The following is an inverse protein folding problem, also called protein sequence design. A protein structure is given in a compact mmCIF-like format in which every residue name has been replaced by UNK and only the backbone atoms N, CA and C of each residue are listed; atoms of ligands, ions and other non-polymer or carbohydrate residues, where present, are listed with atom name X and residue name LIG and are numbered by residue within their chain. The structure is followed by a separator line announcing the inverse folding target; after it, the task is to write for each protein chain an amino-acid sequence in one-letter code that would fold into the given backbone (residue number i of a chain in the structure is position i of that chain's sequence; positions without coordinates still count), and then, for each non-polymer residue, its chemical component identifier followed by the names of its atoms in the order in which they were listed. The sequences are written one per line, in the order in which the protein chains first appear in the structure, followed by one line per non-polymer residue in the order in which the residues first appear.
data_IF_537183371073
#
_entry.id   IF_537183371073
#
_cell.length_a   1.000
_cell.length_b   1.000
_cell.length_c   1.000
_cell.angle_alpha   90.00
_cell.angle_beta   90.00
_cell.angle_gamma   90.00
#
_symmetry.space_group_name_H-M   'P 1'
#
loop_
_entity.id
_entity.type
_entity.pdbx_description
1 polymer ?
#
# COMPACT_ATOMS: atom_id res chain seq x y z
N UNK A 1 -21.40 10.99 0.12
CA UNK A 1 -20.06 11.84 0.67
C UNK A 1 -20.85 12.04 1.91
N UNK A 2 -19.90 11.91 2.87
CA UNK A 2 -20.33 12.67 4.44
C UNK A 2 -18.97 13.36 4.95
N UNK A 3 -18.37 13.88 6.06
CA UNK A 3 -17.72 14.48 6.63
C UNK A 3 -17.54 13.39 7.76
N UNK A 4 -16.43 13.16 7.95
CA UNK A 4 -16.15 12.27 9.27
C UNK A 4 -16.84 12.54 10.77
N UNK A 5 -16.44 13.29 10.69
CA UNK A 5 -17.15 14.37 12.17
C UNK A 5 -18.63 13.75 12.16
N UNK A 6 -19.18 14.32 11.26
CA UNK A 6 -20.42 13.65 11.10
C UNK A 6 -21.17 12.36 11.44
N UNK A 7 -20.30 11.47 10.59
CA UNK A 7 -20.60 10.08 10.73
C UNK A 7 -20.30 9.76 12.07
N UNK A 8 -19.24 9.72 12.75
CA UNK A 8 -18.92 9.97 13.86
C UNK A 8 -20.41 10.36 15.38
N UNK A 9 -20.50 11.45 14.59
CA UNK A 9 -21.49 11.88 15.66
C UNK A 9 -23.38 10.84 15.74
N UNK A 10 -23.47 10.44 13.85
CA UNK A 10 -24.73 9.77 13.80
C UNK A 10 -24.23 8.37 14.59
N UNK A 11 -22.95 7.69 14.52
CA UNK A 11 -22.70 6.35 15.26
C UNK A 11 -23.15 6.80 16.79
N UNK A 12 -22.65 8.21 17.46
CA UNK A 12 -23.06 7.80 18.78
C UNK A 12 -24.48 8.12 19.16
N UNK A 13 -25.02 9.33 18.19
CA UNK A 13 -26.57 8.91 18.33
C UNK A 13 -27.05 7.73 18.22
N UNK A 14 -26.82 6.79 17.16
CA UNK A 14 -27.49 5.48 17.13
C UNK A 14 -27.26 4.48 18.17
N UNK A 15 -26.14 4.42 18.62
CA UNK A 15 -25.82 4.31 19.99
C UNK A 15 -26.34 4.41 21.30
N UNK A 16 -27.29 5.65 21.38
CA UNK A 16 -27.86 6.41 22.37
C UNK A 16 -26.88 6.79 23.54
N UNK A 17 -25.11 6.80 22.72
CA UNK A 17 -24.45 7.55 23.61
C UNK A 17 -24.46 9.31 23.64
N UNK A 18 -25.13 10.07 23.06
CA UNK A 18 -25.54 11.51 22.76
C UNK A 18 -27.25 11.44 22.71
N UNK A 19 -27.62 12.33 22.98
CA UNK A 19 -29.06 13.02 22.88
C UNK A 19 -29.10 13.52 21.09
N UNK A 20 -30.33 13.46 20.88
CA UNK A 20 -30.79 14.08 19.77
C UNK A 20 -30.10 15.60 19.80
N UNK A 21 -29.53 15.55 18.05
CA UNK A 21 -29.00 16.69 18.29
C UNK A 21 -27.72 17.35 19.23
N UNK A 22 -27.15 16.69 19.94
CA UNK A 22 -26.12 16.49 20.46
C UNK A 22 -25.01 15.97 19.88
N UNK A 23 -23.90 16.75 20.03
CA UNK A 23 -22.55 15.89 19.16
C UNK A 23 -21.98 15.63 20.09
N UNK A 24 -20.67 14.37 20.17
CA UNK A 24 -19.73 13.83 20.76
C UNK A 24 -18.65 15.19 21.08
N UNK A 25 -18.37 14.64 22.59
CA UNK A 25 -17.48 15.84 22.52
C UNK A 25 -15.53 15.53 21.62
N UNK A 26 -14.97 16.75 21.80
CA UNK A 26 -13.51 16.76 21.05
C UNK A 26 -12.88 15.54 21.24
N UNK A 27 -12.67 15.01 22.98
CA UNK A 27 -11.95 13.45 22.96
C UNK A 27 -12.81 11.96 22.52
N UNK A 28 -14.01 12.54 22.68
CA UNK A 28 -14.64 11.11 22.20
C UNK A 28 -14.49 11.31 20.68
N UNK A 29 -14.80 11.88 20.34
CA UNK A 29 -14.38 12.30 18.50
C UNK A 29 -13.16 11.89 17.95
N UNK A 30 -11.84 12.18 19.11
CA UNK A 30 -10.95 11.48 18.71
C UNK A 30 -10.48 9.87 19.01
N UNK A 31 -11.07 9.51 19.56
CA UNK A 31 -11.23 8.24 20.39
C UNK A 31 -12.25 7.47 19.03
N UNK A 32 -12.90 8.08 19.41
CA UNK A 32 -14.15 6.91 17.54
C UNK A 32 -13.68 7.32 17.02
N UNK A 33 -12.50 8.51 15.65
CA UNK A 33 -11.79 8.22 14.81
C UNK A 33 -10.35 7.55 14.92
N UNK A 34 -10.39 6.95 16.22
CA UNK A 34 -9.21 5.70 15.83
C UNK A 34 -9.84 4.70 15.60
N UNK A 35 -11.18 4.19 16.24
CA UNK A 35 -12.17 2.89 16.05
C UNK A 35 -12.33 3.34 14.90
N UNK A 36 -12.71 4.08 13.96
CA UNK A 36 -13.12 4.18 12.62
C UNK A 36 -12.31 4.08 11.84
N UNK A 37 -10.62 4.17 11.94
CA UNK A 37 -10.01 4.16 11.18
C UNK A 37 -9.56 2.90 11.26
N UNK A 38 -9.64 1.90 12.23
CA UNK A 38 -9.83 0.52 12.74
C UNK A 38 -10.99 -0.41 11.96
N UNK A 39 -12.00 -0.32 11.80
CA UNK A 39 -12.80 -0.56 10.83
C UNK A 39 -12.90 -0.70 9.21
N UNK A 40 -12.32 0.39 8.84
CA UNK A 40 -11.43 0.55 7.50
C UNK A 40 -10.53 -0.22 7.04
N UNK A 41 -10.04 -0.39 8.53
CA UNK A 41 -8.68 -1.05 8.39
C UNK A 41 -9.16 -2.65 7.84
N UNK A 42 -9.80 -2.93 8.63
CA UNK A 42 -10.17 -4.36 9.16
C UNK A 42 -11.15 -4.80 7.55
N UNK A 43 -12.06 -3.89 6.77
CA UNK A 43 -12.59 -4.07 5.92
C UNK A 43 -12.01 -3.93 5.02
N UNK A 44 -11.05 -2.91 4.84
CA UNK A 44 -9.77 -3.45 3.83
C UNK A 44 -8.75 -4.07 3.52
N UNK A 45 -8.09 -5.15 4.75
CA UNK A 45 -7.84 -6.25 4.93
C UNK A 45 -8.93 -7.63 4.45
N UNK A 46 -9.46 -7.26 4.41
CA UNK A 46 -10.42 -8.62 4.12
C UNK A 46 -11.05 -8.26 2.25
N UNK A 47 -10.04 -7.55 1.70
CA UNK A 47 -10.70 -7.28 0.69
C UNK A 47 -11.71 -6.44 -0.28
N UNK A 48 -12.02 -6.09 0.17
CA UNK A 48 -13.62 -5.20 0.41
C UNK A 48 -13.25 -4.01 -0.71
N UNK A 49 -12.19 -3.56 -1.12
CA UNK A 49 -11.81 -2.76 -1.46
C UNK A 49 -11.98 -1.65 -1.50
N UNK A 50 -11.58 -0.82 -0.61
CA UNK A 50 -11.89 0.80 0.51
C UNK A 50 -11.00 2.05 -0.29
N UNK A 51 -9.77 1.41 -0.82
CA UNK A 51 -8.73 1.54 -1.14
C UNK A 51 -9.34 1.94 -3.08
N UNK A 52 -8.61 3.14 -3.32
CA UNK A 52 -8.37 3.32 -4.38
C UNK A 52 -7.42 2.21 -5.44
N UNK A 53 -7.79 1.72 -6.61
CA UNK A 53 -7.32 0.97 -7.57
C UNK A 53 -6.25 1.80 -8.23
N UNK A 54 -5.15 2.00 -8.55
CA UNK A 54 -3.90 2.55 -9.67
C UNK A 54 -2.87 1.41 -10.25
N UNK A 55 -2.60 2.15 -11.40
CA UNK A 55 -1.94 1.47 -12.31
C UNK A 55 -0.60 2.41 -13.01
N UNK A 56 0.69 1.63 -12.83
CA UNK A 56 1.98 2.12 -12.77
C UNK A 56 2.52 1.58 -13.89
N UNK A 57 2.99 1.85 -14.64
CA UNK A 57 3.70 0.88 -15.75
C UNK A 57 5.24 1.06 -15.67
N UNK A 58 5.82 0.52 -15.82
CA UNK A 58 7.58 0.87 -15.57
C UNK A 58 8.24 -0.37 -16.32
N UNK A 59 9.76 -0.23 -16.93
CA UNK A 59 10.43 -1.48 -17.12
C UNK A 59 11.11 -1.70 -16.50
N UNK A 60 11.38 -2.94 -16.51
CA UNK A 60 12.47 -3.66 -14.97
C UNK A 60 12.94 -4.66 -15.46
N UNK A 61 14.00 -4.72 -15.22
CA UNK A 61 14.91 -6.44 -15.22
C UNK A 61 15.01 -7.03 -14.11
N UNK A 62 13.64 -7.27 -13.80
CA UNK A 62 12.76 -8.27 -12.61
C UNK A 62 12.86 -7.34 -11.19
N UNK A 63 13.86 -6.26 -11.11
CA UNK A 63 13.90 -5.79 -9.36
C UNK A 63 13.19 -4.44 -9.48
N UNK A 64 11.83 -4.02 -8.63
CA UNK A 64 11.33 -2.63 -9.02
C UNK A 64 11.20 -2.40 -7.61
N UNK A 65 11.71 -0.93 -7.41
CA UNK A 65 11.56 -0.37 -5.88
C UNK A 65 10.79 0.85 -5.89
N UNK A 66 9.74 1.03 -5.12
CA UNK A 66 8.66 1.74 -5.06
C UNK A 66 8.72 2.60 -3.71
N UNK A 67 9.33 4.03 -4.00
CA UNK A 67 9.03 4.87 -2.35
C UNK A 67 7.68 5.62 -2.63
N UNK A 68 7.25 6.12 -1.14
CA UNK A 68 6.36 7.38 -1.08
C UNK A 68 7.28 8.61 -1.99
N UNK A 69 8.02 9.05 -1.39
CA UNK A 69 8.95 10.11 -1.74
C UNK A 69 10.34 10.08 -1.47
N UNK A 70 10.96 10.67 -1.90
CA UNK A 70 12.51 10.96 -2.13
C UNK A 70 13.48 11.40 -0.91
N UNK A 71 13.79 10.95 0.17
CA UNK A 71 14.52 11.68 0.98
C UNK A 71 14.95 12.80 1.17
N UNK A 72 14.88 14.00 2.07
CA UNK A 72 14.94 15.26 1.95
C UNK A 72 16.72 15.61 1.62
N UNK A 73 16.59 16.23 0.91
CA UNK A 73 18.25 16.27 0.32
C UNK A 73 18.23 15.37 -1.01
N UNK A 74 17.80 14.22 -1.69
CA UNK A 74 18.00 13.60 -2.23
C UNK A 74 17.42 13.92 -3.85
N UNK A 75 18.24 14.13 -5.12
CA UNK A 75 17.51 14.88 -6.38
C UNK A 75 18.14 14.10 -7.56
N UNK A 76 17.22 13.85 -8.49
CA UNK A 76 17.45 13.66 -10.00
C UNK A 76 17.82 14.90 -10.66
N UNK A 77 19.22 14.58 -11.64
CA UNK A 77 19.97 15.63 -11.92
C UNK A 77 20.51 15.66 -13.12
N UNK A 78 20.08 16.69 -14.33
CA UNK A 78 20.90 16.59 -15.43
C UNK A 78 22.31 16.27 -15.74
N UNK A 79 22.82 17.26 -14.24
CA UNK A 79 24.24 17.56 -14.35
C UNK A 79 24.43 17.55 -12.73
N UNK A 80 25.46 17.05 -12.31
CA UNK A 80 26.09 17.17 -10.92
C UNK A 80 26.57 18.99 -10.56
N UNK A 81 25.85 19.38 -9.62
CA UNK A 81 26.22 20.96 -9.52
C UNK A 81 27.51 20.69 -8.45
N UNK A 82 27.94 22.03 -8.84
CA UNK A 82 29.60 21.78 -8.11
C UNK A 82 29.64 21.70 -6.24
N UNK A 83 30.34 21.03 -6.22
CA UNK A 83 30.27 20.23 -4.39
C UNK A 83 30.50 21.43 -3.92
N UNK A 84 29.98 21.67 -2.87
CA UNK A 84 29.96 22.65 -1.69
C UNK A 84 30.15 22.10 -0.45
N UNK A 85 30.31 22.81 0.65
CA UNK A 85 29.38 22.79 2.02
C UNK A 85 27.97 22.23 2.19
N UNK A 86 27.50 23.16 1.59
CA UNK A 86 25.76 23.04 1.87
C UNK A 86 25.27 22.02 0.89
N UNK A 87 26.22 21.06 0.00
CA UNK A 87 25.88 19.60 -0.73
C UNK A 87 26.33 18.33 -0.01
N UNK A 88 27.01 19.15 1.42
CA UNK A 88 27.26 17.71 2.55
C UNK A 88 26.34 16.50 2.55
N UNK A 89 26.55 15.69 2.47
CA UNK A 89 25.02 14.40 2.83
C UNK A 89 24.11 14.56 1.72
N UNK A 90 23.89 15.13 0.98
CA UNK A 90 23.03 14.68 -0.11
C UNK A 90 23.29 14.23 -1.55
N UNK A 91 21.83 13.54 -1.38
CA UNK A 91 22.35 12.60 -2.58
C UNK A 91 21.70 13.08 -4.24
N UNK A 92 22.42 12.75 -5.41
CA UNK A 92 22.13 13.18 -6.61
C UNK A 92 21.90 11.73 -6.92
N UNK A 93 20.85 11.73 -8.30
CA UNK A 93 21.02 10.80 -9.61
C UNK A 93 21.51 11.13 -10.75
N UNK A 94 22.37 11.20 -11.10
CA UNK A 94 22.96 11.75 -12.43
C UNK A 94 23.30 10.70 -13.43
N UNK A 95 22.87 10.65 -15.05
CA UNK A 95 22.91 9.70 -15.60
C UNK A 95 22.70 8.20 -15.19
N UNK A 96 22.04 8.11 -14.77
CA UNK A 96 21.30 6.71 -13.96
C UNK A 96 22.02 6.33 -12.66
N UNK A 97 23.39 7.27 -12.72
CA UNK A 97 24.44 6.68 -11.12
C UNK A 97 24.00 7.44 -10.25
N UNK A 98 24.36 7.12 -9.10
CA UNK A 98 23.60 7.89 -7.98
C UNK A 98 25.26 8.44 -6.96
N UNK A 99 25.18 9.84 -6.71
CA UNK A 99 26.35 10.54 -6.04
C UNK A 99 25.55 10.66 -4.90
N UNK A 100 26.57 10.46 -3.78
CA UNK A 100 27.07 11.18 -2.44
C UNK A 100 27.82 12.43 -2.11
N UNK A 101 27.61 13.55 -1.65
CA UNK A 101 28.17 14.92 -1.48
C UNK A 101 29.06 14.41 0.16
N UNK A 102 30.40 14.17 -0.31
CA UNK A 102 31.37 14.02 0.62
C UNK A 102 32.11 15.16 1.28
N UNK A 103 32.78 15.39 2.02
CA UNK A 103 33.81 16.36 2.72
C UNK A 103 35.25 15.61 2.65
N UNK A 104 36.61 15.91 2.02
CA UNK A 104 37.57 15.07 2.54
C UNK A 104 38.18 15.46 3.82
N UNK A 105 38.49 14.66 4.87
CA UNK A 105 38.81 14.53 5.63
C UNK A 105 40.49 15.80 5.94
N UNK A 106 40.08 16.73 6.88
CA UNK A 106 41.43 17.45 6.72
C UNK A 106 41.61 18.70 6.13
N UNK A 107 40.48 18.96 4.83
CA UNK A 107 40.24 20.00 3.59
C UNK A 107 39.51 20.56 3.75
N UNK A 108 38.83 21.84 3.29
CA UNK A 108 37.92 22.31 2.50
C UNK A 108 37.35 21.85 1.27
N UNK A 109 37.53 20.60 0.97
CA UNK A 109 37.38 20.30 -0.30
C UNK A 109 36.15 19.59 -0.70
N UNK A 110 34.95 19.33 -1.54
CA UNK A 110 33.89 18.72 -1.55
C UNK A 110 34.05 17.88 -2.64
N UNK A 111 33.56 16.86 -2.73
CA UNK A 111 33.56 15.71 -4.01
C UNK A 111 32.33 15.18 -4.09
N UNK A 112 31.69 15.13 -5.38
CA UNK A 112 30.79 13.58 -5.68
C UNK A 112 31.55 12.15 -5.65
N UNK A 113 31.20 11.54 -5.30
CA UNK A 113 31.47 10.33 -4.73
C UNK A 113 30.38 9.10 -5.42
N UNK A 114 30.77 8.57 -6.28
CA UNK A 114 29.74 7.53 -6.51
C UNK A 114 29.44 6.96 -5.84
N UNK A 115 28.16 6.44 -5.41
CA UNK A 115 27.32 5.34 -4.80
C UNK A 115 26.61 4.26 -4.86
N UNK A 116 27.19 3.37 -5.70
CA UNK A 116 26.41 2.17 -6.17
C UNK A 116 26.07 1.62 -5.14
N UNK A 117 26.35 1.43 -3.39
CA UNK A 117 25.49 1.09 -2.35
C UNK A 117 23.98 1.33 -2.06
N UNK A 118 23.76 2.70 -2.64
CA UNK A 118 22.16 3.50 -2.69
C UNK A 118 21.70 3.19 -3.90
N UNK A 119 20.65 2.12 -3.30
CA UNK A 119 19.31 1.76 -4.34
C UNK A 119 18.54 2.96 -4.74
N UNK A 120 18.32 3.76 -5.28
CA UNK A 120 17.97 4.74 -6.35
C UNK A 120 16.56 3.66 -6.42
N UNK A 121 15.07 4.80 -5.89
CA UNK A 121 13.55 4.20 -5.98
C UNK A 121 13.21 4.19 -8.13
N UNK A 122 12.90 3.32 -8.37
CA UNK A 122 11.94 3.08 -9.31
C UNK A 122 10.98 3.66 -10.01
N UNK A 123 10.51 3.98 -9.05
CA UNK A 123 8.92 4.61 -8.80
C UNK A 123 8.52 5.16 -7.67
N UNK A 124 8.26 6.87 -7.86
CA UNK A 124 7.63 7.45 -6.61
C UNK A 124 6.25 7.15 -6.44
N UNK A 125 5.37 6.52 -5.49
CA UNK A 125 4.12 6.50 -5.45
C UNK A 125 3.56 6.93 -3.92
N UNK A 126 2.71 7.71 -4.26
CA UNK A 126 2.20 8.66 -2.78
C UNK A 126 0.89 8.37 -2.74
N UNK A 127 0.11 8.08 -1.39
CA UNK A 127 1.51 7.05 -0.49
C UNK A 127 1.56 5.11 -0.74
N UNK A 128 2.66 5.09 -0.72
CA UNK A 128 3.44 3.73 -0.55
C UNK A 128 2.26 2.24 -0.88
N UNK A 129 1.90 1.77 -1.68
CA UNK A 129 1.32 0.60 -1.73
C UNK A 129 0.99 0.09 -0.71
N UNK A 130 -0.30 -0.21 -0.13
CA UNK A 130 -0.81 -1.25 1.05
C UNK A 130 -0.39 -2.96 0.50
N UNK A 131 -0.74 -3.08 -1.10
CA UNK A 131 -0.72 -4.50 -1.33
C UNK A 131 -0.48 -3.95 -3.07
N UNK A 132 0.25 -5.11 -4.36
CA UNK A 132 -0.31 -5.76 -5.10
C UNK A 132 -1.23 -6.17 -5.59
N UNK A 133 -2.05 -5.68 -5.82
CA UNK A 133 -3.60 -6.94 -6.75
C UNK A 133 -3.28 -7.01 -7.88
N UNK A 134 -2.63 -6.80 -9.05
CA UNK A 134 -1.24 -7.74 -10.00
C UNK A 134 -0.60 -7.16 -10.57
N UNK A 135 0.48 -8.15 -10.81
CA UNK A 135 2.05 -7.77 -11.60
C UNK A 135 1.60 -8.56 -13.33
N UNK A 136 1.40 -7.94 -13.66
CA UNK A 136 1.92 -8.17 -15.35
C UNK A 136 2.86 -7.95 -16.37
N UNK A 137 3.02 -8.64 -16.75
CA UNK A 137 4.26 -8.34 -18.28
C UNK A 137 3.71 -8.08 -19.34
N UNK A 138 4.17 -7.44 -20.23
CA UNK A 138 3.65 -6.86 -21.97
C UNK A 138 4.83 -8.13 -22.81
N UNK A 139 3.62 -8.66 -22.97
CA UNK A 139 4.09 -9.88 -24.59
C UNK A 139 3.56 -9.46 -25.78
N UNK A 140 4.24 -8.38 -26.55
CA UNK A 140 3.81 -7.83 -27.60
C UNK A 140 2.99 -6.97 -27.29
N UNK A 141 1.81 -6.88 -27.91
CA UNK A 141 0.46 -5.93 -27.75
C UNK A 141 -0.60 -6.54 -26.47
N UNK A 142 -0.27 -7.52 -25.50
CA UNK A 142 -1.12 -7.76 -24.50
C UNK A 142 -0.34 -7.59 -23.14
N UNK A 143 -0.88 -7.94 -22.14
CA UNK A 143 -0.49 -8.05 -20.74
C UNK A 143 -0.87 -9.60 -20.09
N UNK A 144 0.66 -10.30 -19.83
CA UNK A 144 0.03 -11.42 -19.13
C UNK A 144 0.47 -11.25 -17.68
N UNK A 145 -0.81 -11.34 -16.89
CA UNK A 145 -0.44 -11.59 -15.46
C UNK A 145 0.65 -12.86 -14.94
N UNK A 146 1.49 -12.15 -14.10
CA UNK A 146 2.28 -13.20 -13.47
C UNK A 146 1.72 -13.66 -11.98
N UNK A 147 2.02 -14.79 -11.70
CA UNK A 147 1.69 -15.10 -10.38
C UNK A 147 2.11 -14.77 -9.08
N UNK A 148 1.29 -14.40 -7.78
CA UNK A 148 2.33 -14.19 -6.88
C UNK A 148 2.84 -15.32 -6.15
N UNK A 149 3.78 -15.37 -5.68
CA UNK A 149 4.92 -16.43 -4.99
C UNK A 149 5.62 -16.08 -4.20
N UNK A 150 6.58 -16.92 -3.03
CA UNK A 150 7.14 -17.28 -2.21
C UNK A 150 8.71 -16.53 -2.42
N UNK A 151 9.29 -16.29 -1.72
CA UNK A 151 10.66 -16.11 -2.07
C UNK A 151 11.29 -16.64 -2.04
N UNK A 152 11.12 -18.34 -1.63
CA UNK A 152 12.36 -19.10 -1.33
C UNK A 152 12.42 -19.59 -3.08
N UNK A 153 11.11 -19.48 -3.37
CA UNK A 153 10.42 -19.84 -4.90
C UNK A 153 11.43 -19.20 -6.24
N UNK A 154 11.72 -18.27 -5.83
CA UNK A 154 12.71 -16.67 -6.68
C UNK A 154 13.90 -17.24 -6.58
N UNK A 155 14.52 -17.83 -5.38
CA UNK A 155 15.89 -17.96 -5.18
C UNK A 155 16.12 -19.25 -5.50
N UNK A 156 15.30 -20.39 -5.76
CA UNK A 156 15.63 -21.75 -6.27
C UNK A 156 15.62 -22.32 -8.01
N UNK A 157 15.16 -20.39 -8.53
CA UNK A 157 14.86 -20.73 -10.17
C UNK A 157 15.98 -20.25 -10.94
N UNK A 158 16.36 -20.69 -11.90
CA UNK A 158 17.66 -19.95 -12.92
C UNK A 158 16.51 -18.91 -13.09
N UNK A 159 17.14 -17.16 -12.63
CA UNK A 159 17.01 -16.16 -13.37
C UNK A 159 16.63 -16.13 -15.05
N UNK A 160 16.84 -17.11 -15.80
CA UNK A 160 16.67 -16.75 -17.40
C UNK A 160 15.48 -17.24 -17.60
N UNK A 161 14.77 -15.95 -18.84
CA UNK A 161 13.69 -16.29 -19.71
C UNK A 161 12.64 -15.52 -18.92
N UNK A 162 11.11 -15.69 -19.51
CA UNK A 162 10.24 -14.91 -19.37
C UNK A 162 9.79 -14.90 -17.83
N UNK A 163 9.41 -13.46 -16.98
CA UNK A 163 8.99 -13.68 -15.97
C UNK A 163 7.93 -14.65 -15.71
N UNK A 164 7.37 -15.49 -14.73
CA UNK A 164 6.30 -15.83 -14.25
C UNK A 164 5.81 -15.53 -12.83
N UNK A 165 6.71 -15.89 -12.18
CA UNK A 165 6.09 -15.20 -10.56
C UNK A 165 6.63 -14.19 -9.93
N UNK A 166 6.67 -13.30 -8.91
CA UNK A 166 6.58 -12.42 -8.51
C UNK A 166 6.56 -12.34 -6.91
N UNK A 167 7.51 -11.72 -5.98
CA UNK A 167 7.28 -11.75 -4.44
C UNK A 167 7.31 -9.78 -4.25
N UNK A 168 6.98 -9.79 -3.53
CA UNK A 168 6.81 -8.57 -2.48
C UNK A 168 6.72 -8.32 -1.31
N UNK A 169 7.48 -7.10 -1.06
CA UNK A 169 8.01 -7.15 0.40
C UNK A 169 8.30 -5.61 0.77
N UNK A 170 8.37 -5.36 1.90
CA UNK A 170 8.41 -3.88 2.36
C UNK A 170 9.63 -4.21 3.21
N UNK A 171 10.58 -2.91 3.02
CA UNK A 171 11.80 -3.30 3.87
C UNK A 171 12.54 -1.53 4.11
N UNK A 172 12.95 -1.58 5.23
CA UNK A 172 13.48 -0.19 5.88
C UNK A 172 15.40 -0.11 5.48
N UNK A 173 15.37 0.49 4.03
CA UNK A 173 16.85 1.00 4.14
C UNK A 173 17.28 1.82 5.00
N UNK A 174 18.41 1.84 5.48
CA UNK A 174 19.34 2.76 6.27
C UNK A 174 20.83 2.93 4.90
N UNK A 175 21.07 4.77 4.73
CA UNK A 175 21.67 4.74 4.33
C UNK A 175 22.44 5.69 4.72
N UNK A 176 23.78 5.85 4.75
CA UNK A 176 24.72 6.80 5.54
C UNK A 176 25.83 7.96 4.27
N UNK A 177 25.49 9.18 4.40
CA UNK A 177 26.11 9.94 2.99
C UNK A 177 26.58 11.07 4.23
N UNK A 178 27.97 11.40 4.07
CA UNK A 178 28.57 11.64 4.98
C UNK A 178 28.35 11.95 6.70
N UNK A 179 27.69 12.63 6.79
CA UNK A 179 27.64 12.35 9.09
C UNK A 179 25.89 12.44 8.83
N UNK A 180 25.16 12.00 7.55
CA UNK A 180 23.95 12.04 7.75
C UNK A 180 23.21 11.06 7.10
N UNK A 181 21.95 10.07 8.06
CA UNK A 181 21.88 8.71 8.36
C UNK A 181 20.63 9.13 7.76
N UNK A 182 19.90 8.40 6.29
CA UNK A 182 18.66 8.54 5.77
C UNK A 182 17.57 7.21 6.35
N UNK A 183 16.67 7.13 6.82
CA UNK A 183 15.94 5.77 7.19
C UNK A 183 14.58 5.95 5.94
N UNK A 184 14.06 4.98 5.55
CA UNK A 184 13.58 5.14 4.58
C UNK A 184 12.60 3.90 4.43
N UNK A 185 11.55 3.83 3.50
CA UNK A 185 10.79 2.50 3.51
C UNK A 185 10.83 1.97 2.36
N UNK A 186 11.09 1.11 1.36
CA UNK A 186 11.00 0.73 0.32
C UNK A 186 9.76 -0.28 0.25
N UNK A 187 8.68 -0.40 -0.87
CA UNK A 187 8.02 -1.40 -1.30
C UNK A 187 9.16 -2.37 -2.48
N UNK A 188 9.42 -3.16 -2.06
CA UNK A 188 10.05 -4.15 -2.99
C UNK A 188 9.11 -5.07 -4.00
N UNK A 189 9.11 -5.20 -5.28
CA UNK A 189 8.74 -6.08 -6.28
C UNK A 189 10.08 -6.98 -6.95
N UNK A 190 10.24 -8.29 -6.59
CA UNK A 190 11.03 -8.80 -7.55
C UNK A 190 10.65 -10.37 -8.15
N UNK A 191 10.98 -10.36 -9.47
CA UNK A 191 10.51 -11.28 -10.27
C UNK A 191 11.38 -12.36 -10.07
N UNK A 192 10.91 -13.96 -11.31
CA UNK A 192 11.75 -14.95 -11.46
C UNK A 192 12.72 -14.59 -12.37
N UNK A 193 12.81 -13.23 -13.19
CA UNK A 193 13.61 -13.22 -14.38
C UNK A 193 14.53 -11.72 -14.05
N UNK A 194 15.75 -12.05 -15.35
CA UNK A 194 16.73 -10.96 -15.15
C UNK A 194 16.52 -9.78 -16.42
N UNK A 195 15.65 -10.26 -17.07
CA UNK A 195 14.95 -9.62 -18.26
C UNK A 195 14.44 -8.19 -17.97
N UNK A 196 15.15 -7.45 -18.79
CA UNK A 196 14.50 -6.01 -18.91
C UNK A 196 13.29 -5.54 -19.23
N UNK A 197 12.19 -6.15 -19.59
CA UNK A 197 10.90 -6.12 -19.69
C UNK A 197 9.98 -4.92 -18.82
N UNK A 198 8.70 -4.80 -19.58
CA UNK A 198 7.68 -3.63 -19.64
C UNK A 198 6.54 -4.41 -18.65
N UNK A 199 6.24 -4.00 -17.15
CA UNK A 199 5.66 -4.55 -16.00
C UNK A 199 4.37 -3.53 -16.06
N UNK A 200 3.28 -3.90 -16.26
CA UNK A 200 1.97 -3.20 -15.53
C UNK A 200 2.00 -3.42 -13.45
N UNK A 201 2.12 -2.77 -13.31
CA UNK A 201 1.78 -2.73 -11.42
C UNK A 201 0.33 -2.15 -11.59
N UNK A 202 -0.45 -2.88 -10.84
CA UNK A 202 -1.98 -2.60 -10.32
C UNK A 202 -1.92 -2.65 -8.96
N UNK A 203 -1.76 -1.95 -8.28
CA UNK A 203 -1.74 -1.51 -6.49
C UNK A 203 -2.66 -0.73 -6.31
N UNK A 204 -3.01 -1.44 -4.78
CA UNK A 204 -4.42 -0.59 -3.74
C UNK A 204 -3.23 0.32 -2.88
N UNK A 205 -3.56 1.80 -3.00
CA UNK A 205 -3.04 2.94 -2.17
C UNK A 205 -3.48 2.43 -0.51
N UNK A 206 -2.25 2.82 -0.05
CA UNK A 206 -2.24 3.13 1.22
C UNK A 206 -3.66 3.99 1.79
N UNK A 207 -4.66 3.33 2.88
CA UNK A 207 -5.47 4.36 3.46
C UNK A 207 -4.94 5.50 3.77
N UNK A 208 -5.75 6.63 3.41
CA UNK A 208 -5.06 8.19 3.86
C UNK A 208 -5.14 7.99 5.30
N UNK A 209 -4.49 9.04 5.79
CA UNK A 209 -4.52 9.53 7.27
C UNK A 209 -5.33 10.43 7.97
N UNK A 210 -6.72 9.94 7.53
CA UNK A 210 -8.05 10.33 7.79
C UNK A 210 -8.38 11.41 9.11
N UNK A 211 -8.34 12.60 8.84
CA UNK A 211 -8.55 13.94 10.34
C UNK A 211 -10.00 13.90 10.10
N UNK A 212 -11.06 14.45 11.74
CA UNK A 212 -12.14 14.93 11.62
C UNK A 212 -12.77 15.59 11.07
N UNK A 213 -12.40 16.42 9.86
CA UNK A 213 -12.92 17.09 9.05
C UNK A 213 -13.01 16.62 7.63
N UNK A 214 -12.10 15.84 7.03
CA UNK A 214 -12.02 15.00 5.86
C UNK A 214 -13.40 14.49 5.51
N UNK A 215 -13.56 14.32 4.08
CA UNK A 215 -14.65 13.48 3.51
C UNK A 215 -14.41 12.63 3.22
N UNK A 216 -15.35 11.46 3.35
CA UNK A 216 -15.66 10.09 2.61
C UNK A 216 -16.60 10.09 1.77
N UNK A 217 -15.61 9.79 0.88
CA UNK A 217 -16.24 9.31 -1.08
C UNK A 217 -16.83 7.93 -1.15
N UNK A 218 -17.09 7.31 -0.19
CA UNK A 218 -18.08 5.79 -0.37
C UNK A 218 -19.54 5.64 -0.82
N UNK A 219 -19.87 4.97 -1.35
CA UNK A 219 -21.00 4.64 -1.53
C UNK A 219 -21.78 4.93 -0.26
N UNK A 220 -23.20 4.97 -0.07
CA UNK A 220 -24.18 5.13 0.86
C UNK A 220 -23.79 3.52 1.46
N UNK A 221 -24.01 2.51 0.57
CA UNK A 221 -24.28 1.44 1.53
C UNK A 221 -23.00 0.83 2.02
N UNK A 222 -21.77 1.23 1.36
CA UNK A 222 -20.32 0.80 2.49
C UNK A 222 -20.32 2.13 3.36
N UNK A 223 -20.64 3.12 3.45
CA UNK A 223 -20.72 3.88 4.95
C UNK A 223 -21.77 3.32 5.91
N UNK A 224 -22.84 3.39 5.34
CA UNK A 224 -23.56 2.28 6.47
C UNK A 224 -23.14 1.21 7.35
N UNK A 225 -22.44 0.32 6.11
CA UNK A 225 -21.67 -0.69 6.96
C UNK A 225 -20.06 0.08 7.60
N UNK A 226 -19.84 0.50 7.46
CA UNK A 226 -18.81 1.13 8.09
C UNK A 226 -19.30 1.81 9.47
N UNK A 227 -20.14 2.62 9.49
CA UNK A 227 -21.45 3.38 10.93
C UNK A 227 -21.72 2.11 11.66
N UNK A 228 -22.02 0.86 11.31
CA UNK A 228 -22.51 -0.42 11.99
C UNK A 228 -21.49 -1.22 12.91
N UNK A 229 -20.20 -0.97 12.02
CA UNK A 229 -18.66 -1.45 12.45
C UNK A 229 -18.08 -0.43 13.75
N UNK A 230 -18.57 0.51 13.14
CA UNK A 230 -17.72 1.73 14.07
C UNK A 230 -19.03 2.06 15.63
N UNK A 231 -20.06 1.41 15.61
CA UNK A 231 -21.33 1.46 16.56
C UNK A 231 -20.90 0.44 17.18
N UNK A 232 -20.42 -0.95 16.80
CA UNK A 232 -20.11 -2.12 17.52
C UNK A 232 -18.78 -1.78 18.29
N UNK A 233 -17.69 -1.01 17.92
CA UNK A 233 -16.60 -0.73 18.64
C UNK A 233 -17.01 0.49 19.39
N UNK A 234 -17.51 1.32 19.74
CA UNK A 234 -17.89 2.68 20.69
C UNK A 234 -18.56 1.55 21.67
N UNK A 235 -20.19 0.73 21.24
CA UNK A 235 -20.55 -0.20 22.19
C UNK A 235 -19.81 -0.98 22.91
N UNK A 236 -18.41 -1.24 22.64
CA UNK A 236 -17.32 -2.59 23.18
C UNK A 236 -16.68 -0.79 24.34
N UNK A 237 -16.76 0.21 23.78
CA UNK A 237 -15.44 1.25 24.33
C UNK A 237 -16.61 1.50 25.60
N UNK A 238 -17.86 1.65 25.70
CA UNK A 238 -18.51 2.01 26.36
C UNK A 238 -19.50 1.30 27.25
N UNK A 239 -19.07 -0.21 27.30
CA UNK A 239 -19.72 -1.41 28.01
C UNK A 239 -21.26 -1.59 27.58
N UNK A 240 -21.77 -1.11 26.19
CA UNK A 240 -22.67 -1.23 25.91
C UNK A 240 -23.23 -2.88 25.05
N UNK A 241 -23.20 -3.43 25.73
CA UNK A 241 -23.08 -4.96 25.50
C UNK A 241 -24.13 -5.37 25.07
N UNK A 242 -25.54 -4.81 25.51
CA UNK A 242 -26.63 -5.49 24.67
C UNK A 242 -26.82 -5.33 23.50
N UNK A 243 -26.45 -4.23 22.94
CA UNK A 243 -26.50 -3.50 21.96
C UNK A 243 -25.19 -3.53 21.01
N UNK A 244 -24.32 -3.98 21.24
CA UNK A 244 -23.07 -4.03 20.65
C UNK A 244 -23.59 -5.55 19.70
N UNK A 245 -24.00 -6.53 20.70
CA UNK A 245 -24.21 -8.03 19.75
C UNK A 245 -24.93 -8.02 18.79
N UNK A 246 -26.14 -6.90 18.75
CA UNK A 246 -27.04 -6.86 17.74
C UNK A 246 -25.84 -5.72 15.97
N UNK A 247 -25.00 -4.82 16.48
CA UNK A 247 -24.37 -4.36 16.20
C UNK A 247 -23.41 -5.05 15.01
N UNK A 248 -22.94 -5.90 16.08
CA UNK A 248 -21.92 -6.88 15.46
C UNK A 248 -22.31 -8.11 14.23
N UNK A 249 -23.40 -8.68 14.44
CA UNK A 249 -24.25 -9.56 13.73
C UNK A 249 -24.91 -8.42 12.58
N UNK A 250 -24.88 -7.50 12.61
CA UNK A 250 -25.53 -6.07 11.15
C UNK A 250 -24.29 -6.21 10.26
N UNK A 251 -22.83 -5.83 11.14
CA UNK A 251 -21.68 -5.67 10.68
C UNK A 251 -21.43 -6.93 9.59
N UNK A 252 -21.59 -8.12 10.63
CA UNK A 252 -20.84 -9.29 9.83
C UNK A 252 -21.80 -10.00 8.70
N UNK A 253 -23.03 -9.53 9.04
CA UNK A 253 -23.85 -9.79 7.98
C UNK A 253 -23.83 -9.07 6.69
N UNK A 254 -23.57 -7.65 6.82
CA UNK A 254 -22.59 -6.69 5.75
C UNK A 254 -21.89 -6.69 5.14
N UNK A 255 -20.98 -7.50 5.40
CA UNK A 255 -19.68 -7.82 4.99
C UNK A 255 -19.43 -9.37 4.29
N UNK A 256 -20.33 -9.64 5.18
CA UNK A 256 -20.87 -11.11 3.78
C UNK A 256 -21.28 -10.96 3.08
N UNK A 257 -21.85 -10.33 3.25
CA UNK A 257 -23.25 -9.74 1.61
C UNK A 257 -22.13 -8.84 0.71
N UNK A 258 -21.39 -7.85 1.14
CA UNK A 258 -20.45 -7.18 0.61
C UNK A 258 -19.07 -8.23 -0.88
N UNK A 259 -18.99 -9.09 -0.05
CA UNK A 259 -17.81 -10.33 -0.44
C UNK A 259 -18.91 -11.20 -1.51
N UNK A 260 -20.40 -12.19 -1.32
CA UNK A 260 -20.74 -12.39 -2.08
C UNK A 260 -20.91 -11.32 -3.81
N UNK A 261 -21.06 -10.20 -3.47
CA UNK A 261 -20.95 -8.91 -4.40
C UNK A 261 -20.19 -9.28 -5.41
N UNK A 262 -18.76 -9.00 -4.27
CA UNK A 262 -17.35 -8.58 -5.22
C UNK A 262 -17.45 -9.69 -5.70
N UNK A 263 -17.12 -11.40 -5.41
CA UNK A 263 -16.76 -12.00 -5.94
C UNK A 263 -17.52 -12.65 -7.12
N UNK A 264 -18.84 -12.14 -7.15
CA UNK A 264 -19.95 -12.27 -8.47
C UNK A 264 -19.71 -11.26 -9.34
N UNK A 265 -18.96 -10.14 -9.32
CA UNK A 265 -18.69 -9.20 -10.41
C UNK A 265 -17.20 -9.35 -10.67
N UNK A 266 -16.37 -10.48 -10.25
CA UNK A 266 -14.82 -10.83 -11.05
C UNK A 266 -15.63 -11.46 -12.09
N UNK A 267 -14.88 -10.91 -13.24
CA UNK A 267 -14.91 -11.40 -14.74
C UNK A 267 -14.61 -12.73 -14.41
N UNK A 268 -15.04 -13.39 -14.89
CA UNK A 268 -14.73 -14.96 -15.17
C UNK A 268 -13.90 -15.30 -16.27
N UNK A 269 -12.41 -14.71 -16.34
CA UNK A 269 -11.58 -14.56 -17.42
C UNK A 269 -11.13 -16.32 -17.71
N UNK A 270 -12.46 -16.68 -18.47
CA UNK A 270 -12.58 -17.80 -18.87
C UNK A 270 -11.45 -17.89 -20.28
N UNK A 271 -10.11 -18.00 -19.87
CA UNK A 271 -9.33 -18.03 -21.31
C UNK A 271 -8.33 -18.65 -20.59
N UNK A 272 -8.55 -20.32 -21.08
CA UNK A 272 -7.73 -21.67 -20.99
C UNK A 272 -6.43 -21.75 -19.98
N UNK A 273 -6.97 -22.67 -18.85
CA UNK A 273 -6.10 -23.32 -18.33
C UNK A 273 -5.59 -22.67 -17.30
N UNK A 274 -5.80 -21.50 -16.59
CA UNK A 274 -5.02 -21.12 -15.24
C UNK A 274 -5.91 -20.75 -14.29
N UNK A 275 -8.20 -20.29 -14.14
CA UNK A 275 -8.53 -19.93 -13.73
C UNK A 275 -9.12 -20.94 -12.27
N UNK A 276 -8.76 -21.84 -12.56
CA UNK A 276 -8.94 -23.09 -11.21
C UNK A 276 -7.98 -22.76 -10.18
N UNK A 277 -6.76 -22.24 -10.50
CA UNK A 277 -5.60 -22.48 -9.77
C UNK A 277 -5.58 -20.95 -8.91
N UNK A 278 -5.95 -20.02 -9.63
CA UNK A 278 -5.89 -18.60 -8.31
C UNK A 278 -7.36 -18.95 -7.30
N UNK A 279 -8.65 -19.04 -7.70
CA UNK A 279 -9.36 -19.61 -6.62
C UNK A 279 -8.45 -20.16 -5.75
N UNK A 280 -7.91 -21.38 -5.72
CA UNK A 280 -7.86 -22.21 -4.95
C UNK A 280 -6.33 -21.23 -3.70
N UNK A 281 -5.86 -20.99 -4.64
CA UNK A 281 -4.92 -20.17 -3.85
C UNK A 281 -5.23 -18.44 -3.02
N UNK A 282 -6.33 -18.32 -3.56
CA UNK A 282 -7.09 -16.93 -2.48
C UNK A 282 -7.64 -17.69 -1.65
N UNK A 283 -8.28 -18.77 -1.63
CA UNK A 283 -9.39 -19.63 -0.07
C UNK A 283 -8.18 -20.49 0.34
N UNK A 284 -6.88 -20.36 -0.11
CA UNK A 284 -6.13 -21.44 1.11
C UNK A 284 -6.14 -22.79 1.12
N UNK A 285 -6.83 -23.10 -0.62
CA UNK A 285 -6.37 -24.70 -0.66
C UNK A 285 -6.05 -25.15 -1.69
N UNK A 286 -5.11 -25.55 -1.24
CA UNK A 286 -4.02 -26.50 -2.26
C UNK A 286 -4.68 -28.29 -2.48
N UNK A 287 -5.26 -27.76 -3.84
CA UNK A 287 -5.66 -29.24 -4.36
C UNK A 287 -4.56 -30.28 -4.13
N UNK A 288 -4.97 -31.81 -2.96
CA UNK A 288 -3.85 -32.66 -2.91
C UNK A 288 -4.04 -33.39 -4.15
N UNK A 289 -2.87 -33.47 -4.64
CA UNK A 289 -2.12 -34.50 -6.16
C UNK A 289 -2.84 -35.90 -5.73
N UNK A 290 -3.21 -35.96 -6.84
CA UNK A 290 -3.41 -37.60 -6.62
C UNK A 290 -2.73 -38.48 -7.58
#
# INVERSE_FOLDING_TARGET
MIVINNLINQAFQKCSLVGDGQSATGTQAMSALSDLKSVIAELNSQNLMLADVETADKMSNGLIRIMDKLPEGWEEVDTLPVASASMVGKVRKCQGKVYGCDALPGTYTFVWNERPDINWPDLLIDPLPDRIVTLSRKLGNKYVQLLPGEKQLLDSRTKMGLPTFYTCETEINKVKVANIEYNFEVFIIETDSVQNIHYRITYLKSLPEYKLNDKLYFSEKLLSIIEDGLCAKLCLRYKLMDIKAYFDEEFANAVRLLKRINNSNRPMTYEGFGGSYLENFYNGYCPRQW
#
